data_IF_339067360000
#
_entry.id   IF_339067360000
#
_cell.length_a   1.000
_cell.length_b   1.000
_cell.length_c   1.000
_cell.angle_alpha   90.00
_cell.angle_beta   90.00
_cell.angle_gamma   90.00
#
_symmetry.space_group_name_H-M   'P 1'
#
loop_
_entity.id
_entity.type
_entity.pdbx_description
1 polymer ?
#
# COMPACT_ATOMS: atom_id res chain seq x y z
N UNK A 1 -12.54 4.30 19.94
CA UNK A 1 -12.80 4.75 18.27
C UNK A 1 -11.77 4.01 17.74
N UNK A 2 -13.11 2.36 16.89
CA UNK A 2 -12.54 1.34 16.19
C UNK A 2 -12.54 2.16 14.73
N UNK A 3 -11.38 1.88 14.50
CA UNK A 3 -10.82 2.26 12.78
C UNK A 3 -12.02 1.28 12.43
N UNK A 4 -12.62 2.04 11.22
CA UNK A 4 -13.37 1.06 10.40
C UNK A 4 -12.56 0.87 9.23
N UNK A 5 -11.64 -0.50 9.71
CA UNK A 5 -10.90 -1.35 8.77
C UNK A 5 -11.62 -1.00 7.03
N UNK A 6 -11.72 -0.45 6.05
CA UNK A 6 -11.91 -0.33 4.83
C UNK A 6 -11.74 -1.36 4.16
N UNK A 7 -12.80 -2.25 3.83
CA UNK A 7 -12.97 -3.67 3.11
C UNK A 7 -12.91 -3.38 1.82
N UNK A 8 -12.51 -1.76 1.29
CA UNK A 8 -12.45 -1.63 -0.14
C UNK A 8 -11.08 -2.86 -1.00
N UNK A 9 -10.88 -3.80 -0.44
CA UNK A 9 -9.73 -4.03 -1.33
C UNK A 9 -10.51 -4.71 -2.79
N UNK A 10 -9.99 -4.22 -3.80
CA UNK A 10 -10.19 -4.79 -5.49
C UNK A 10 -10.40 -5.78 -5.45
N UNK A 11 -11.38 -6.24 -6.03
CA UNK A 11 -12.45 -7.17 -6.10
C UNK A 11 -12.07 -8.61 -6.84
N UNK A 12 -10.49 -8.41 -6.86
CA UNK A 12 -9.83 -9.35 -8.07
C UNK A 12 -8.81 -10.19 -7.27
N UNK A 13 -8.15 -10.02 -5.99
CA UNK A 13 -7.54 -10.90 -4.92
C UNK A 13 -8.38 -11.14 -4.02
N UNK A 14 -8.15 -12.21 -3.39
CA UNK A 14 -8.89 -12.80 -1.78
C UNK A 14 -7.43 -12.70 -1.27
N UNK A 15 -7.18 -11.95 0.13
CA UNK A 15 -5.91 -12.33 0.88
C UNK A 15 -6.19 -13.48 2.21
N UNK A 16 -5.69 -13.98 2.04
CA UNK A 16 -6.19 -15.15 3.76
C UNK A 16 -6.16 -14.32 4.69
N UNK A 17 -7.08 -14.44 6.00
CA UNK A 17 -6.75 -13.22 7.04
C UNK A 17 -5.61 -13.36 7.66
N UNK A 18 -4.79 -14.22 7.73
CA UNK A 18 -3.78 -14.49 8.81
C UNK A 18 -2.59 -14.03 7.61
N UNK A 19 -2.66 -14.23 6.33
CA UNK A 19 -1.55 -13.69 5.05
C UNK A 19 -1.47 -12.08 5.43
N UNK A 20 -3.18 -11.36 5.52
CA UNK A 20 -3.20 -10.20 5.66
C UNK A 20 -2.59 -9.48 7.30
N UNK A 21 -2.43 -10.07 7.98
CA UNK A 21 -2.02 -9.64 9.40
C UNK A 21 -0.97 -9.36 9.56
N UNK A 22 -0.65 -10.65 8.62
CA UNK A 22 1.18 -10.93 8.73
C UNK A 22 1.75 -9.50 7.82
N UNK A 23 1.33 -9.90 6.73
CA UNK A 23 1.49 -8.62 6.04
C UNK A 23 1.37 -6.79 6.30
N UNK A 24 0.50 -6.84 6.74
CA UNK A 24 0.27 -5.50 7.91
C UNK A 24 1.53 -5.13 8.70
N UNK A 25 1.70 -5.82 9.84
CA UNK A 25 2.75 -6.53 10.59
C UNK A 25 3.59 -5.85 9.99
N UNK A 26 4.55 -6.50 8.93
CA UNK A 26 5.23 -5.79 8.59
C UNK A 26 5.38 -4.76 7.63
N UNK A 27 4.30 -4.38 7.10
CA UNK A 27 3.86 -2.93 6.24
C UNK A 27 4.13 -2.15 7.44
N UNK A 28 3.31 -2.17 8.68
CA UNK A 28 3.89 -1.30 10.22
C UNK A 28 4.37 -1.03 10.85
N UNK A 29 6.03 -2.05 10.55
CA UNK A 29 7.05 -2.47 11.12
C UNK A 29 7.79 -1.13 10.96
N UNK A 30 8.19 -0.64 12.35
CA UNK A 30 9.15 1.22 11.93
C UNK A 30 10.03 0.67 11.48
N UNK A 31 11.13 -0.53 11.70
CA UNK A 31 11.64 -0.79 10.32
C UNK A 31 11.76 -0.35 8.65
N UNK A 32 10.37 -0.85 8.41
CA UNK A 32 9.94 -0.69 6.82
C UNK A 32 9.45 0.64 7.02
N UNK A 33 8.81 1.53 7.84
CA UNK A 33 8.47 2.89 7.63
C UNK A 33 9.62 3.70 8.13
N UNK A 34 10.91 3.60 8.17
CA UNK A 34 11.84 4.25 8.64
C UNK A 34 12.66 4.36 7.21
N UNK A 35 12.40 2.73 6.83
CA UNK A 35 13.42 2.74 5.13
C UNK A 35 12.16 3.48 3.82
N UNK A 36 11.05 3.68 4.22
CA UNK A 36 10.47 4.46 3.43
C UNK A 36 10.43 5.78 3.46
N UNK A 37 10.47 6.13 4.59
CA UNK A 37 10.98 7.76 5.10
C UNK A 37 12.39 8.18 4.43
N UNK A 38 13.67 7.64 4.86
CA UNK A 38 14.69 7.76 4.51
C UNK A 38 14.53 7.96 2.96
N UNK A 39 13.53 6.78 2.19
CA UNK A 39 13.72 7.08 0.63
C UNK A 39 13.02 7.80 0.13
N UNK A 40 11.92 8.71 0.80
CA UNK A 40 11.23 9.99 0.38
C UNK A 40 11.46 11.07 0.62
N UNK A 41 12.50 10.84 1.74
CA UNK A 41 12.81 12.21 2.43
C UNK A 41 11.84 12.85 2.90
N UNK A 42 10.99 12.19 3.60
CA UNK A 42 9.52 12.24 4.49
C UNK A 42 10.02 12.41 5.87
N UNK A 43 9.00 12.96 6.90
CA UNK A 43 9.89 12.99 8.01
C UNK A 43 9.06 11.63 9.03
N UNK A 44 7.59 11.18 8.57
CA UNK A 44 6.95 10.15 8.86
C UNK A 44 6.20 9.98 7.89
N UNK A 45 6.09 8.40 8.07
CA UNK A 45 5.13 7.90 6.80
C UNK A 45 3.79 7.01 7.78
N UNK A 46 2.38 6.85 7.59
CA UNK A 46 1.54 6.15 8.42
C UNK A 46 0.72 4.97 7.20
N UNK A 47 1.19 3.77 7.11
CA UNK A 47 0.31 2.82 6.40
C UNK A 47 -1.10 3.04 6.62
N UNK A 48 -1.54 3.74 5.42
CA UNK A 48 -3.13 3.57 5.83
C UNK A 48 -3.92 2.31 5.49
N UNK A 49 -3.54 1.26 5.42
CA UNK A 49 -4.09 -0.31 5.40
C UNK A 49 -4.88 -0.31 3.97
N UNK A 50 -4.44 0.28 3.37
CA UNK A 50 -4.79 0.65 1.50
C UNK A 50 -4.03 -0.20 0.93
N UNK A 51 -4.34 -1.36 0.72
CA UNK A 51 -3.77 -2.30 -0.21
C UNK A 51 -4.31 -2.32 -2.07
N UNK A 52 -3.56 -2.40 -2.97
CA UNK A 52 -4.30 -2.79 -4.49
C UNK A 52 -3.15 -3.69 -4.98
N UNK A 53 -3.76 -4.00 -6.48
CA UNK A 53 -2.53 -4.98 -7.33
C UNK A 53 -2.66 -3.19 -8.53
N UNK A 54 -1.43 -2.99 -9.25
CA UNK A 54 -0.96 -2.49 -9.99
C UNK A 54 -1.88 -3.03 -11.18
N UNK A 55 -2.36 -2.20 -12.16
CA UNK A 55 -3.56 -3.31 -13.68
C UNK A 55 -2.73 -2.32 -14.48
N UNK A 56 -2.98 -3.92 -15.23
CA UNK A 56 -2.12 -3.36 -16.96
C UNK A 56 -2.73 -2.19 -17.55
N UNK A 57 -1.62 -1.53 -18.11
CA UNK A 57 -2.14 -0.33 -18.89
C UNK A 57 -3.15 -1.03 -20.00
N UNK A 58 -4.44 -0.13 -19.91
CA UNK A 58 -5.60 -0.74 -20.47
C UNK A 58 -6.14 0.68 -20.92
N UNK A 59 -7.32 0.75 -21.88
CA UNK A 59 -7.30 2.20 -22.26
C UNK A 59 -8.28 2.58 -21.77
N UNK A 60 -8.91 2.09 -20.53
CA UNK A 60 -9.61 2.40 -19.38
C UNK A 60 -9.01 2.77 -18.31
N UNK A 61 -7.38 2.72 -18.37
CA UNK A 61 -6.49 2.38 -16.95
C UNK A 61 -5.24 3.34 -17.67
N UNK A 62 -5.12 4.32 -18.58
CA UNK A 62 -3.84 4.87 -19.29
C UNK A 62 -2.76 5.22 -18.32
N UNK A 63 -3.16 5.39 -17.46
CA UNK A 63 -1.95 5.48 -15.66
C UNK A 63 -1.86 4.17 -15.55
N UNK A 64 -2.02 2.76 -15.64
CA UNK A 64 -2.41 1.45 -15.07
C UNK A 64 -2.02 1.19 -13.70
N UNK A 65 -3.50 2.52 -13.25
CA UNK A 65 -4.12 2.32 -11.50
C UNK A 65 -5.31 1.73 -11.68
N UNK A 66 -6.17 1.63 -10.39
CA UNK A 66 -7.64 1.38 -10.26
C UNK A 66 -7.69 3.06 -10.23
N UNK A 67 -9.18 4.07 -10.42
CA UNK A 67 -9.49 5.22 -10.30
C UNK A 67 -9.97 5.41 -8.94
N UNK A 68 -10.34 4.50 -8.31
CA UNK A 68 -10.40 4.73 -6.34
C UNK A 68 -8.46 5.04 -5.80
N UNK A 69 -7.66 5.12 -6.19
CA UNK A 69 -6.21 4.72 -6.22
C UNK A 69 -5.24 6.12 -7.19
N UNK A 70 -5.98 6.20 -8.02
CA UNK A 70 -5.33 7.36 -9.07
C UNK A 70 -5.34 9.15 -8.17
N UNK A 71 -6.34 8.78 -7.12
CA UNK A 71 -6.24 10.33 -6.12
C UNK A 71 -5.38 10.21 -5.20
N UNK A 72 -4.94 9.10 -4.75
CA UNK A 72 -3.34 8.94 -3.65
C UNK A 72 -1.88 9.31 -4.22
N UNK A 73 -2.42 8.61 -5.86
CA UNK A 73 -0.80 9.33 -6.51
C UNK A 73 -0.67 10.78 -7.16
N UNK A 74 -1.85 11.38 -7.57
CA UNK A 74 -2.20 12.80 -7.56
C UNK A 74 -2.06 13.53 -6.16
N UNK A 75 -1.74 13.34 -4.88
CA UNK A 75 -2.30 13.81 -3.85
C UNK A 75 -0.77 13.73 -3.48
N UNK A 76 -0.38 14.96 -3.21
CA UNK A 76 1.37 14.83 -2.78
C UNK A 76 1.34 14.77 -0.87
N UNK A 77 0.32 14.34 -0.17
CA UNK A 77 0.10 13.95 0.97
C UNK A 77 0.43 12.04 1.12
N UNK A 78 -0.01 11.51 0.22
CA UNK A 78 -0.03 10.59 0.05
C UNK A 78 1.31 9.74 -0.98
N UNK A 79 1.36 8.51 -0.71
CA UNK A 79 2.66 7.81 -1.43
C UNK A 79 2.39 6.58 -1.28
N UNK A 80 2.81 5.85 -2.75
CA UNK A 80 2.38 4.31 -2.86
C UNK A 80 3.61 3.46 -3.10
N UNK A 81 4.08 2.77 -2.49
CA UNK A 81 4.84 1.76 -1.99
C UNK A 81 4.89 0.37 -2.80
N UNK A 82 5.41 -0.32 -3.85
CA UNK A 82 5.53 -1.45 -4.40
C UNK A 82 6.14 -2.07 -2.78
N UNK A 83 4.96 -3.40 -2.60
CA UNK A 83 4.87 -4.08 -1.36
C UNK A 83 6.75 -5.37 -1.97
N UNK A 84 7.77 -5.25 -1.17
CA UNK A 84 8.55 -6.20 -1.47
C UNK A 84 8.37 -7.51 -1.75
N UNK A 85 8.68 -8.39 -2.97
CA UNK A 85 8.54 -10.03 -2.68
C UNK A 85 8.44 -10.71 -1.49
N UNK A 86 9.60 -10.41 -0.97
CA UNK A 86 10.07 -10.97 0.66
C UNK A 86 9.05 -10.92 1.56
N UNK A 87 7.95 -9.55 1.65
CA UNK A 87 6.89 -9.25 2.41
C UNK A 87 5.69 -10.40 1.99
N UNK A 88 6.03 -10.25 0.78
CA UNK A 88 4.49 -11.15 0.25
C UNK A 88 4.75 -12.43 0.57
N UNK A 89 6.47 -13.23 0.31
CA UNK A 89 7.11 -14.14 0.80
C UNK A 89 6.67 -15.16 2.21
N UNK A 90 6.57 -14.02 3.01
CA UNK A 90 6.67 -13.94 4.51
C UNK A 90 5.33 -13.94 5.00
N UNK A 91 4.48 -13.41 4.16
CA UNK A 91 2.93 -13.27 4.30
C UNK A 91 1.67 -14.73 3.60
N UNK A 92 2.86 -15.66 2.82
CA UNK A 92 2.46 -16.59 1.77
C UNK A 92 1.47 -16.05 0.64
N UNK A 93 1.62 -15.07 0.36
CA UNK A 93 1.22 -14.47 -0.30
C UNK A 93 2.05 -14.90 -1.70
N UNK A 94 0.99 -15.79 -2.97
CA UNK A 94 1.38 -15.97 -4.19
C UNK A 94 0.69 -15.69 -5.46
N UNK A 95 -0.07 -14.91 -5.02
CA UNK A 95 -0.87 -14.08 -5.98
C UNK A 95 -1.92 -12.86 -5.40
N UNK A 96 -1.78 -11.80 -6.03
CA UNK A 96 -1.32 -11.55 -7.40
C UNK A 96 0.19 -11.22 -6.93
N UNK A 97 1.12 -11.57 -8.01
CA UNK A 97 2.57 -11.16 -8.65
C UNK A 97 3.04 -9.22 -7.95
N UNK A 98 2.12 -9.07 -8.00
CA UNK A 98 2.54 -7.43 -7.53
C UNK A 98 1.44 -6.61 -6.38
N UNK A 99 2.06 -6.07 -5.53
CA UNK A 99 0.98 -5.22 -4.59
C UNK A 99 1.54 -4.17 -4.26
N UNK A 100 0.90 -3.06 -4.15
CA UNK A 100 1.11 -1.95 -3.91
C UNK A 100 0.33 -0.97 -2.49
N UNK A 101 1.23 -0.87 -1.46
CA UNK A 101 0.88 -0.36 0.18
C UNK A 101 0.61 1.43 -0.48
N UNK A 102 -0.61 1.84 0.23
CA UNK A 102 -0.42 3.37 0.17
C UNK A 102 -0.11 3.91 1.87
N UNK A 103 0.84 4.75 1.68
CA UNK A 103 1.03 5.29 2.93
C UNK A 103 1.02 6.82 2.93
N UNK A 104 0.35 7.36 3.79
CA UNK A 104 0.09 8.63 4.00
C UNK A 104 1.68 9.39 4.87
N UNK A 105 2.01 10.63 4.13
CA UNK A 105 3.26 11.25 4.69
C UNK A 105 2.44 11.99 5.70
N UNK A 106 3.24 11.69 7.50
CA UNK A 106 2.87 12.47 8.27
C UNK A 106 4.37 13.88 8.82
N UNK A 107 3.96 15.06 8.50
CA UNK A 107 5.16 15.85 8.46
C UNK A 107 5.26 16.55 7.01
N UNK A 108 4.34 17.24 6.33
CA UNK A 108 4.80 17.90 5.49
C UNK A 108 4.66 19.11 6.29
N UNK A 109 5.88 19.93 6.74
CA UNK A 109 5.98 21.12 7.66
C UNK A 109 5.48 22.20 7.01
N UNK A 110 5.06 23.12 6.46
CA UNK A 110 4.41 24.31 6.99
C UNK A 110 3.06 24.80 7.58
#
# INVERSE_FOLDING_TARGET
>A
MALKIIENFDSSFTLEPQAKENLFKLLTSEAFLNQICQNLECEQVEFTELLFQPVPYSIATPKGMPAEFEKYHESEEYVIINVPPNFMFTAKIFKPSRLCAVYKKLGIGD
#
